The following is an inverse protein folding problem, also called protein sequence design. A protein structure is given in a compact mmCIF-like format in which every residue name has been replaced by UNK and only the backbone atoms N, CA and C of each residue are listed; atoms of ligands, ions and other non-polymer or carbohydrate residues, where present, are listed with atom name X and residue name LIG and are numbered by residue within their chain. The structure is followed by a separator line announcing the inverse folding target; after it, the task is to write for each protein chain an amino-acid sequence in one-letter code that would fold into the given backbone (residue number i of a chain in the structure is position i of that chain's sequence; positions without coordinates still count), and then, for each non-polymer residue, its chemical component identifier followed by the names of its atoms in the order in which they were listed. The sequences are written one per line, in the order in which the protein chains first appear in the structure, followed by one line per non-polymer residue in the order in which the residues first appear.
data_IF_968546949156
#
_entry.id   IF_968546949156
#
_cell.length_a   1.000
_cell.length_b   1.000
_cell.length_c   1.000
_cell.angle_alpha   90.00
_cell.angle_beta   90.00
_cell.angle_gamma   90.00
#
_symmetry.space_group_name_H-M   'P 1'
#
loop_
_entity.id
_entity.type
_entity.pdbx_description
1 polymer ?
#
# COMPACT_ATOMS: atom_id res chain seq x y z
N UNK A 1 83.81 23.04 -20.98
CA UNK A 1 81.85 22.77 -20.73
C UNK A 1 81.09 23.18 -19.98
N UNK A 2 79.94 23.84 -20.43
CA UNK A 2 79.80 24.64 -19.62
C UNK A 2 79.01 24.53 -18.41
N UNK A 3 78.74 24.57 -16.90
CA UNK A 3 78.02 24.58 -15.85
C UNK A 3 76.82 24.30 -16.09
N UNK A 4 76.54 25.57 -17.04
CA UNK A 4 74.71 25.54 -16.74
C UNK A 4 74.08 24.87 -17.83
N UNK A 5 74.84 24.11 -18.92
CA UNK A 5 74.29 23.54 -19.54
C UNK A 5 74.23 22.12 -18.84
N UNK A 6 74.87 21.50 -18.23
CA UNK A 6 74.50 20.04 -17.31
C UNK A 6 73.59 20.30 -16.48
N UNK A 7 73.26 21.47 -15.65
CA UNK A 7 71.86 21.73 -15.32
C UNK A 7 70.75 21.73 -15.84
N UNK A 8 71.03 21.89 -16.93
CA UNK A 8 69.34 22.02 -17.49
C UNK A 8 69.40 20.81 -18.06
N UNK A 9 69.85 19.93 -18.53
CA UNK A 9 69.90 18.28 -19.30
C UNK A 9 69.06 17.65 -18.11
N UNK A 10 69.98 17.65 -16.55
CA UNK A 10 69.70 17.14 -15.61
C UNK A 10 68.54 17.10 -15.22
N UNK A 11 67.61 18.37 -15.06
CA UNK A 11 65.96 19.08 -14.52
C UNK A 11 65.22 18.43 -16.16
N UNK A 12 65.62 18.38 -16.83
CA UNK A 12 64.68 17.94 -18.34
C UNK A 12 64.64 16.04 -17.99
N UNK A 13 65.71 15.92 -17.78
CA UNK A 13 65.85 14.13 -17.44
C UNK A 13 64.93 13.64 -16.13
N UNK A 14 65.11 14.44 -14.76
CA UNK A 14 64.25 14.77 -13.90
C UNK A 14 62.69 14.42 -13.92
N UNK A 15 62.21 15.66 -14.43
CA UNK A 15 60.91 16.08 -15.45
C UNK A 15 60.39 14.93 -16.14
N UNK A 16 60.95 14.16 -17.56
CA UNK A 16 60.60 13.62 -17.89
C UNK A 16 60.37 12.04 -16.77
N UNK A 17 61.15 11.58 -16.09
CA UNK A 17 61.21 10.58 -15.73
C UNK A 17 59.93 10.21 -14.46
N UNK A 18 59.72 11.66 -13.73
CA UNK A 18 58.75 11.72 -13.12
C UNK A 18 57.30 11.62 -13.66
N UNK A 19 57.32 12.27 -15.06
CA UNK A 19 56.04 11.85 -16.02
C UNK A 19 55.51 10.38 -16.01
N UNK A 20 56.95 9.66 -16.58
CA UNK A 20 56.53 8.31 -16.78
C UNK A 20 56.56 7.13 -15.40
N UNK A 21 56.37 7.72 -14.52
CA UNK A 21 56.23 7.07 -12.76
C UNK A 21 54.81 7.20 -12.85
N UNK A 22 53.93 8.56 -13.02
CA UNK A 22 52.39 8.57 -12.92
C UNK A 22 51.85 7.99 -13.92
N UNK A 23 52.14 7.55 -14.86
CA UNK A 23 51.22 6.42 -16.00
C UNK A 23 51.36 5.13 -15.65
N UNK A 24 51.99 4.61 -14.80
CA UNK A 24 51.87 2.95 -14.09
C UNK A 24 51.36 2.64 -12.77
N UNK A 25 50.23 3.58 -12.54
CA UNK A 25 49.45 3.01 -11.65
C UNK A 25 47.86 2.89 -12.14
N UNK A 26 47.67 2.41 -13.42
CA UNK A 26 46.39 1.63 -13.47
C UNK A 26 46.09 0.79 -13.54
N UNK A 27 45.54 0.77 -11.87
CA UNK A 27 44.68 -0.22 -11.39
C UNK A 27 43.72 -0.36 -12.34
N UNK A 28 43.99 -1.62 -12.70
CA UNK A 28 42.63 -2.59 -13.42
C UNK A 28 41.84 -2.85 -12.66
N UNK A 29 41.00 -2.27 -11.99
CA UNK A 29 39.44 -3.13 -11.58
C UNK A 29 39.05 -3.61 -13.13
N UNK A 30 39.36 -4.97 -13.05
CA UNK A 30 38.56 -6.00 -13.75
C UNK A 30 37.28 -5.53 -12.97
N UNK A 31 35.98 -4.75 -13.97
CA UNK A 31 35.23 -4.73 -14.53
C UNK A 31 34.41 -6.13 -14.76
N UNK A 32 34.41 -7.34 -14.17
CA UNK A 32 33.46 -8.35 -14.61
C UNK A 32 32.24 -6.96 -15.41
N UNK A 33 32.15 -7.26 -16.48
CA UNK A 33 31.18 -7.05 -17.36
C UNK A 33 30.09 -8.46 -16.86
N UNK A 34 29.43 -8.40 -15.91
CA UNK A 34 27.97 -8.81 -15.61
C UNK A 34 27.08 -7.93 -16.92
N UNK A 35 27.84 -8.76 -18.26
CA UNK A 35 26.16 -8.11 -19.44
C UNK A 35 24.72 -8.60 -18.22
N UNK A 36 24.57 -7.97 -17.91
CA UNK A 36 22.78 -8.16 -18.24
C UNK A 36 22.65 -8.51 -19.36
N UNK A 37 22.60 -9.84 -19.25
CA UNK A 37 21.61 -10.35 -20.56
C UNK A 37 20.01 -9.95 -20.66
N UNK A 38 20.48 -9.28 -21.40
CA UNK A 38 18.64 -8.34 -22.36
C UNK A 38 17.74 -9.67 -22.00
N UNK A 39 17.32 -10.00 -21.27
CA UNK A 39 16.04 -10.30 -21.05
C UNK A 39 14.74 -9.39 -21.28
N UNK A 40 14.58 -9.68 -22.46
CA UNK A 40 13.14 -9.05 -22.99
C UNK A 40 12.01 -9.10 -21.95
N UNK A 41 11.96 -7.83 -20.62
CA UNK A 41 11.34 -8.35 -19.52
C UNK A 41 10.27 -8.06 -19.59
N UNK A 42 9.21 -8.87 -19.62
CA UNK A 42 7.59 -8.96 -19.73
C UNK A 42 7.28 -8.76 -18.18
N UNK A 43 8.07 -8.79 -17.31
CA UNK A 43 8.16 -8.34 -15.77
C UNK A 43 7.97 -6.58 -15.71
N UNK A 44 6.78 -6.21 -15.52
CA UNK A 44 6.25 -4.48 -15.49
C UNK A 44 6.90 -4.68 -13.89
N UNK A 45 7.74 -3.70 -13.29
CA UNK A 45 8.16 -3.14 -11.56
C UNK A 45 6.85 -2.52 -11.62
N UNK A 46 6.06 -2.15 -10.29
CA UNK A 46 4.96 -1.31 -9.91
C UNK A 46 5.58 -0.74 -8.78
N UNK A 47 4.60 0.23 -8.54
CA UNK A 47 4.61 1.29 -7.80
C UNK A 47 3.44 0.54 -6.79
N UNK A 48 3.99 0.65 -5.20
CA UNK A 48 2.70 0.12 -4.61
C UNK A 48 1.04 0.75 -4.81
N UNK A 49 1.51 1.95 -4.91
CA UNK A 49 -0.57 2.34 -5.44
C UNK A 49 -0.98 1.48 -6.95
N UNK A 50 0.26 0.99 -7.46
CA UNK A 50 -0.44 0.83 -8.96
C UNK A 50 -0.66 -0.64 -8.55
N UNK A 51 0.46 -1.53 -7.83
CA UNK A 51 -0.04 -2.64 -7.33
C UNK A 51 -1.50 -3.06 -6.86
N UNK A 52 -1.71 -2.13 -5.63
CA UNK A 52 -3.00 -2.09 -5.24
C UNK A 52 -4.73 -1.42 -6.08
N UNK A 53 -3.60 -0.95 -6.90
CA UNK A 53 -5.45 -0.43 -7.78
C UNK A 53 -5.17 -2.03 -8.97
N UNK A 54 -4.26 -2.55 -9.11
CA UNK A 54 -4.46 -3.55 -10.18
C UNK A 54 -4.76 -5.41 -9.11
N UNK A 55 -4.77 -5.01 -7.48
CA UNK A 55 -4.92 -5.63 -6.93
C UNK A 55 -6.63 -6.20 -6.47
N UNK A 56 -7.21 -5.09 -7.21
CA UNK A 56 -8.64 -4.74 -7.17
C UNK A 56 -9.51 -5.65 -8.47
N UNK A 57 -8.58 -5.71 -9.22
CA UNK A 57 -9.19 -6.54 -10.84
C UNK A 57 -9.26 -8.45 -9.51
N UNK A 58 -10.92 -8.65 -9.80
CA UNK A 58 -10.98 -9.94 -9.54
C UNK A 58 -10.42 -11.33 -10.12
N UNK A 59 -9.48 -10.55 -11.45
CA UNK A 59 -9.22 -11.77 -12.09
C UNK A 59 -7.48 -11.73 -12.11
N UNK A 60 -7.10 -10.87 -11.63
CA UNK A 60 -5.41 -10.74 -11.05
C UNK A 60 -5.20 -11.65 -9.66
N UNK A 61 -4.28 -12.57 -9.96
CA UNK A 61 -3.94 -13.60 -9.37
C UNK A 61 -2.79 -12.81 -8.15
N UNK A 62 -2.65 -13.21 -7.15
CA UNK A 62 -1.87 -12.08 -6.16
C UNK A 62 -0.95 -13.27 -5.56
N UNK A 63 0.87 -13.37 -5.42
CA UNK A 63 1.79 -13.99 -4.56
C UNK A 63 2.46 -13.54 -3.82
N UNK A 64 2.27 -14.48 -2.66
CA UNK A 64 3.62 -13.96 -1.96
C UNK A 64 4.52 -15.44 -2.24
N UNK A 65 5.98 -14.35 -2.27
CA UNK A 65 7.24 -15.28 -2.36
C UNK A 65 8.09 -15.21 -1.64
N UNK A 66 7.79 -14.57 -0.08
CA UNK A 66 8.72 -14.91 0.65
C UNK A 66 8.85 -15.75 1.12
N UNK A 67 10.30 -16.01 1.94
CA UNK A 67 10.58 -17.07 3.19
C UNK A 67 11.59 -16.56 3.86
N UNK A 68 11.54 -16.74 4.99
CA UNK A 68 10.39 -17.74 5.62
C UNK A 68 9.17 -16.84 5.94
N UNK A 69 7.66 -17.37 6.43
CA UNK A 69 6.70 -17.30 6.27
C UNK A 69 6.22 -15.49 7.02
N UNK A 70 5.32 -14.83 6.44
CA UNK A 70 5.29 -13.52 6.97
C UNK A 70 4.13 -13.26 7.12
N UNK A 71 3.24 -12.52 7.71
CA UNK A 71 2.00 -11.64 7.32
C UNK A 71 1.96 -11.05 6.21
N UNK A 72 1.02 -11.54 4.83
CA UNK A 72 0.82 -11.52 4.24
C UNK A 72 -0.35 -10.19 3.43
N UNK A 73 0.01 -9.76 2.01
CA UNK A 73 -1.06 -8.70 1.75
C UNK A 73 -2.70 -9.56 2.02
N UNK A 74 -3.82 -8.80 2.41
CA UNK A 74 -5.12 -9.26 2.05
C UNK A 74 -5.48 -9.59 0.94
N UNK A 75 -5.91 -10.58 0.78
CA UNK A 75 -6.41 -11.22 -0.78
C UNK A 75 -4.99 -11.78 -1.55
N UNK A 76 -4.05 -12.42 -0.85
CA UNK A 76 -3.39 -13.22 -1.22
C UNK A 76 -4.16 -14.88 -1.91
N UNK A 77 -4.08 -15.11 -3.00
CA UNK A 77 -3.99 -16.13 -3.53
C UNK A 77 -3.32 -17.53 -3.17
N UNK A 78 -2.27 -17.10 -3.45
CA UNK A 78 -1.22 -18.39 -2.65
C UNK A 78 0.10 -17.88 -2.33
N UNK A 79 0.97 -18.45 -1.72
CA UNK A 79 2.41 -18.50 -1.03
C UNK A 79 3.29 -19.41 -1.59
N UNK A 80 4.21 -19.19 -2.23
CA UNK A 80 4.91 -20.07 -3.42
C UNK A 80 6.09 -19.68 -3.10
N UNK A 81 7.56 -20.35 -2.26
CA UNK A 81 8.83 -19.76 -1.93
C UNK A 81 9.57 -19.55 -3.55
N UNK A 82 10.25 -17.95 -3.23
CA UNK A 82 10.82 -17.50 -4.58
C UNK A 82 11.68 -18.55 -5.50
N UNK A 83 12.30 -19.89 -4.69
CA UNK A 83 13.06 -20.44 -5.33
C UNK A 83 12.34 -22.04 -5.66
N UNK A 84 11.15 -21.97 -5.58
CA UNK A 84 10.15 -23.50 -5.81
C UNK A 84 9.20 -22.77 -6.72
N UNK A 85 9.18 -21.47 -7.98
CA UNK A 85 8.19 -21.92 -9.03
C UNK A 85 7.76 -22.80 -9.83
N UNK A 86 9.08 -23.17 -10.04
CA UNK A 86 8.93 -24.14 -11.26
C UNK A 86 8.38 -25.51 -10.78
N UNK A 87 8.49 -26.12 -9.36
CA UNK A 87 8.20 -26.86 -8.96
C UNK A 87 6.30 -26.81 -8.29
N UNK A 88 6.08 -25.39 -8.08
CA UNK A 88 4.69 -25.11 -7.77
C UNK A 88 3.82 -24.61 -8.73
N UNK A 89 4.34 -24.78 -10.11
CA UNK A 89 3.80 -24.40 -11.48
C UNK A 89 2.30 -24.75 -11.82
N UNK A 90 1.92 -25.61 -10.55
CA UNK A 90 -0.22 -25.67 -10.77
C UNK A 90 -0.72 -25.52 -9.43
N UNK A 91 0.15 -24.32 -8.77
CA UNK A 91 -0.63 -23.23 -7.83
C UNK A 91 -0.95 -22.26 -8.99
N UNK A 92 -0.04 -21.86 -9.87
CA UNK A 92 -0.20 -20.23 -10.97
C UNK A 92 -1.45 -21.29 -11.36
N UNK A 93 -2.17 -19.73 -12.03
CA UNK A 93 -3.06 -19.62 -13.01
C UNK A 93 -3.00 -20.21 -14.22
N UNK A 94 -3.80 -21.26 -14.81
CA UNK A 94 -3.55 -21.61 -15.87
C UNK A 94 -3.69 -21.40 -17.38
N UNK A 95 -4.59 -19.86 -17.35
CA UNK A 95 -4.49 -18.58 -18.43
C UNK A 95 -3.05 -17.97 -18.30
N UNK A 96 -2.25 -17.84 -19.00
CA UNK A 96 -0.56 -17.43 -19.36
C UNK A 96 -0.64 -15.79 -19.12
N UNK A 97 -2.40 -15.00 -19.93
CA UNK A 97 -2.84 -14.18 -19.63
C UNK A 97 -2.88 -13.46 -18.49
N UNK A 98 -3.54 -14.39 -17.64
CA UNK A 98 -3.82 -13.80 -16.19
C UNK A 98 -2.92 -12.82 -15.44
N UNK A 99 -3.18 -11.83 -15.17
CA UNK A 99 -2.41 -11.07 -13.98
C UNK A 99 -1.79 -11.46 -13.04
N UNK A 100 -0.57 -11.35 -12.78
CA UNK A 100 0.07 -12.45 -11.68
C UNK A 100 1.02 -11.08 -11.03
N UNK A 101 0.41 -10.62 -9.70
CA UNK A 101 1.20 -9.57 -8.97
C UNK A 101 1.96 -10.48 -8.03
N UNK A 102 3.36 -10.08 -8.22
CA UNK A 102 4.12 -10.92 -7.37
C UNK A 102 4.82 -10.06 -6.48
N UNK A 103 4.92 -10.50 -4.73
CA UNK A 103 5.67 -9.64 -3.54
C UNK A 103 6.30 -10.39 -2.73
N UNK A 104 7.11 -9.80 -1.64
CA UNK A 104 7.69 -10.59 -1.11
C UNK A 104 7.86 -9.39 0.01
N UNK A 105 8.91 -9.37 1.03
CA UNK A 105 9.10 -8.90 2.19
C UNK A 105 9.73 -6.86 1.16
N UNK A 106 10.54 -7.05 0.99
CA UNK A 106 11.44 -5.97 0.95
C UNK A 106 11.96 -6.06 -1.00
N UNK A 107 11.05 -6.87 -1.63
CA UNK A 107 11.05 -6.75 -3.26
C UNK A 107 12.09 -8.21 -3.93
N UNK A 108 13.46 -7.92 -2.80
CA UNK A 108 14.79 -9.15 -3.37
C UNK A 108 13.98 -10.34 -3.95
N UNK A 109 13.24 -11.22 -3.57
CA UNK A 109 13.29 -12.24 -3.87
C UNK A 109 11.96 -12.49 -4.85
N UNK A 110 10.82 -11.50 -4.78
CA UNK A 110 9.81 -11.70 -5.93
C UNK A 110 10.69 -11.35 -7.13
N UNK A 111 11.96 -9.93 -7.38
CA UNK A 111 12.26 -9.99 -8.51
C UNK A 111 13.11 -11.22 -9.30
N UNK A 112 13.35 -12.22 -8.13
CA UNK A 112 13.55 -13.41 -8.63
C UNK A 112 12.89 -14.23 -9.12
N UNK A 113 11.11 -14.36 -8.71
CA UNK A 113 10.40 -15.24 -8.65
C UNK A 113 9.42 -14.58 -10.13
N UNK A 114 9.15 -13.65 -9.80
CA UNK A 114 8.60 -12.72 -11.39
C UNK A 114 9.36 -12.79 -12.41
N UNK A 115 10.79 -13.14 -12.48
CA UNK A 115 11.47 -13.71 -13.67
C UNK A 115 11.38 -15.00 -14.17
N UNK A 116 10.79 -15.45 -13.19
CA UNK A 116 10.98 -16.99 -13.30
C UNK A 116 10.08 -17.68 -13.69
N UNK A 117 8.53 -16.95 -13.11
CA UNK A 117 7.40 -16.42 -13.99
C UNK A 117 7.22 -16.40 -14.85
N UNK A 118 7.99 -15.47 -15.19
CA UNK A 118 7.71 -14.75 -16.96
C UNK A 118 8.35 -15.86 -18.18
N UNK A 119 9.40 -16.93 -17.44
CA UNK A 119 9.81 -17.85 -18.21
C UNK A 119 9.11 -18.80 -18.42
N UNK A 120 8.34 -19.18 -17.62
CA UNK A 120 6.83 -20.08 -17.19
C UNK A 120 5.99 -19.53 -18.68
N UNK A 121 6.08 -18.59 -19.46
CA UNK A 121 5.70 -18.61 -20.53
C UNK A 121 4.06 -16.91 -19.89
N UNK A 122 3.97 -16.59 -18.46
CA UNK A 122 3.38 -15.35 -18.26
C UNK A 122 3.45 -14.19 -18.71
N UNK A 123 2.59 -13.86 -19.81
CA UNK A 123 2.30 -12.38 -20.42
C UNK A 123 2.56 -10.88 -19.86
N UNK A 124 1.54 -10.85 -18.59
CA UNK A 124 1.21 -9.78 -17.67
C UNK A 124 1.64 -10.45 -16.16
N UNK A 125 2.90 -10.10 -16.12
CA UNK A 125 3.73 -10.27 -14.71
C UNK A 125 4.18 -8.78 -14.21
N UNK A 126 3.34 -8.43 -12.79
CA UNK A 126 3.72 -7.26 -11.93
C UNK A 126 4.31 -7.27 -11.01
N UNK A 127 5.51 -6.79 -10.86
CA UNK A 127 6.20 -7.07 -9.23
C UNK A 127 6.12 -5.79 -8.71
N UNK A 128 6.12 -6.21 -7.05
CA UNK A 128 5.48 -4.69 -6.38
C UNK A 128 7.37 -4.05 -5.79
N UNK A 129 7.40 -3.36 -6.03
CA UNK A 129 8.67 -2.71 -6.27
C UNK A 129 8.58 -2.08 -4.61
N UNK A 130 10.02 -2.52 -3.80
CA UNK A 130 9.96 -2.32 -2.10
C UNK A 130 9.40 -3.14 -1.30
N UNK A 131 8.44 -4.30 -2.17
CA UNK A 131 7.59 -5.33 -1.26
C UNK A 131 6.91 -4.79 -0.25
N UNK A 132 6.28 -5.51 0.49
CA UNK A 132 5.44 -5.42 1.05
C UNK A 132 5.66 -4.15 2.39
N UNK A 133 6.96 -4.04 2.60
CA UNK A 133 7.76 -3.07 3.15
C UNK A 133 7.12 -1.49 2.80
N UNK A 134 7.47 -1.41 1.29
CA UNK A 134 6.81 0.24 0.26
C UNK A 134 5.01 -0.28 0.30
N UNK A 135 4.80 -1.27 0.32
CA UNK A 135 3.18 -1.36 0.39
C UNK A 135 2.63 -1.09 1.51
N UNK A 136 2.93 -1.36 2.62
CA UNK A 136 2.54 -0.93 4.03
C UNK A 136 2.46 0.65 4.21
N UNK A 137 3.78 0.81 3.67
CA UNK A 137 4.09 2.50 3.76
C UNK A 137 3.14 3.48 3.08
N UNK A 138 2.78 3.05 1.73
CA UNK A 138 2.58 3.53 0.70
C UNK A 138 0.95 3.77 0.35
N UNK A 139 0.45 2.48 1.09
CA UNK A 139 -1.26 2.38 1.11
C UNK A 139 -2.49 2.43 2.53
N UNK A 140 -1.60 3.63 3.08
CA UNK A 140 -1.72 4.19 4.73
C UNK A 140 -3.13 4.76 4.32
N UNK A 141 -4.15 3.78 4.68
CA UNK A 141 -5.71 4.91 4.73
C UNK A 141 -6.20 4.48 5.51
N UNK A 142 -7.27 5.19 6.16
CA UNK A 142 -8.10 5.16 7.11
C UNK A 142 -9.76 5.29 7.05
N UNK A 143 -10.33 4.36 6.58
CA UNK A 143 -12.13 4.47 5.79
C UNK A 143 -13.17 4.45 7.03
N UNK A 144 -14.16 5.21 6.81
CA UNK A 144 -15.75 4.86 7.15
C UNK A 144 -16.39 4.57 5.56
N UNK A 145 -17.28 3.17 5.51
CA UNK A 145 -17.91 2.63 4.53
C UNK A 145 -19.25 2.03 5.18
N UNK A 146 -19.94 2.42 4.21
CA UNK A 146 -20.16 3.17 3.63
C UNK A 146 -20.50 4.85 3.91
N UNK A 147 -19.88 6.11 2.96
CA UNK A 147 -20.06 7.31 3.25
C UNK A 147 -21.19 7.96 3.57
N UNK A 148 -22.30 7.51 2.86
CA UNK A 148 -23.52 7.92 3.14
C UNK A 148 -24.41 6.45 3.29
N UNK A 149 -25.61 6.57 4.21
CA UNK A 149 -26.30 5.91 4.27
C UNK A 149 -27.70 6.43 4.10
N UNK A 150 -28.66 5.91 3.80
CA UNK A 150 -30.16 6.58 3.51
C UNK A 150 -31.14 5.39 4.64
N UNK A 151 -31.75 5.70 5.50
CA UNK A 151 -32.82 5.40 6.33
C UNK A 151 -33.92 5.83 6.06
N UNK A 152 -34.01 6.00 4.69
CA UNK A 152 -35.39 6.14 3.65
C UNK A 152 -36.80 7.27 5.60
N UNK A 153 -37.76 6.96 5.24
CA UNK A 153 -38.82 7.40 5.91
C UNK A 153 -38.70 6.74 7.47
N UNK A 154 -38.38 7.87 8.17
CA UNK A 154 -38.60 7.79 9.72
C UNK A 154 -39.94 8.44 10.26
N UNK A 155 -40.33 7.77 10.97
CA UNK A 155 -41.76 8.40 11.77
C UNK A 155 -41.23 8.89 13.17
N UNK A 156 -41.66 9.82 13.21
CA UNK A 156 -41.85 10.69 14.58
C UNK A 156 -41.83 9.93 15.84
N UNK A 157 -41.06 10.11 16.50
CA UNK A 157 -40.88 9.11 18.08
C UNK A 157 -40.41 7.51 17.57
N UNK A 158 -40.02 7.66 16.67
CA UNK A 158 -39.52 5.83 16.18
C UNK A 158 -37.92 6.24 16.49
N UNK A 159 -37.23 5.23 16.65
CA UNK A 159 -35.70 5.22 16.25
C UNK A 159 -35.24 4.67 15.17
N UNK A 160 -34.60 4.83 14.08
CA UNK A 160 -33.91 4.45 13.44
C UNK A 160 -32.57 3.73 13.57
N UNK A 161 -31.96 2.97 13.51
CA UNK A 161 -30.50 2.35 13.78
C UNK A 161 -30.07 1.47 12.12
N UNK A 162 -28.66 1.79 12.30
CA UNK A 162 -27.73 1.62 11.15
C UNK A 162 -26.26 1.75 12.00
N UNK A 163 -25.30 0.97 10.52
CA UNK A 163 -23.68 0.80 11.08
C UNK A 163 -23.34 0.85 9.76
N UNK A 164 -21.94 1.75 9.85
CA UNK A 164 -20.60 1.58 9.12
C UNK A 164 -19.67 0.48 9.44
N UNK A 165 -19.08 0.31 8.51
CA UNK A 165 -17.72 0.16 9.21
C UNK A 165 -16.23 0.88 8.64
N UNK A 166 -15.66 1.10 10.23
CA UNK A 166 -14.49 1.81 9.93
C UNK A 166 -13.02 0.26 9.80
N UNK A 167 -12.02 0.85 8.87
CA UNK A 167 -10.76 0.28 8.77
C UNK A 167 -9.82 0.68 8.54
N UNK A 168 -8.62 0.04 9.34
CA UNK A 168 -7.41 0.45 9.74
C UNK A 168 -6.67 -0.10 8.37
N UNK A 169 -6.52 0.63 7.08
CA UNK A 169 -5.47 0.01 6.21
C UNK A 169 -4.19 0.56 6.84
N UNK A 170 -3.79 0.73 7.40
CA UNK A 170 -2.32 1.15 7.74
C UNK A 170 -1.61 -0.26 8.40
N UNK A 171 -0.35 0.21 8.35
CA UNK A 171 0.24 -0.91 9.01
C UNK A 171 0.64 -1.02 10.47
N UNK A 172 0.31 0.18 10.93
CA UNK A 172 0.33 0.66 12.49
C UNK A 172 -1.36 0.24 13.10
N UNK A 173 -0.88 -0.24 14.21
CA UNK A 173 -2.16 -0.25 15.63
C UNK A 173 -2.90 1.03 15.16
N UNK A 174 -4.49 1.55 14.91
CA UNK A 174 -4.67 2.66 14.99
C UNK A 174 -5.72 2.71 16.28
N UNK A 175 -5.77 3.70 17.16
CA UNK A 175 -7.08 3.87 18.57
C UNK A 175 -7.19 4.74 17.83
N UNK A 176 -8.79 4.37 18.02
CA UNK A 176 -10.18 5.69 17.97
C UNK A 176 -9.95 6.42 19.42
N UNK A 177 -10.39 7.66 19.06
CA UNK A 177 -10.03 8.90 20.21
C UNK A 177 -11.23 9.19 20.70
N UNK A 178 -12.66 9.50 19.48
CA UNK A 178 -13.32 10.03 19.55
C UNK A 178 -14.31 9.25 18.78
N UNK A 179 -15.73 9.25 19.46
CA UNK A 179 -16.90 9.15 18.51
C UNK A 179 -17.85 10.37 18.63
N UNK A 180 -18.22 11.04 17.62
CA UNK A 180 -19.29 12.09 17.81
C UNK A 180 -20.51 12.09 16.71
N UNK A 181 -21.09 13.34 16.85
CA UNK A 181 -22.57 13.63 16.08
C UNK A 181 -22.87 15.03 15.55
N UNK A 182 -23.13 15.21 14.70
CA UNK A 182 -23.32 16.52 14.12
C UNK A 182 -24.59 16.99 15.01
N UNK A 183 -25.21 15.99 15.78
CA UNK A 183 -26.75 16.54 16.15
C UNK A 183 -26.74 15.47 17.30
N UNK A 184 -27.41 15.90 18.82
CA UNK A 184 -27.95 15.25 19.74
C UNK A 184 -28.94 14.30 19.66
N UNK A 185 -29.77 14.44 18.25
CA UNK A 185 -30.78 13.17 17.70
C UNK A 185 -29.96 12.43 17.42
N UNK A 186 -28.68 11.92 16.83
CA UNK A 186 -28.08 10.84 16.69
C UNK A 186 -27.42 10.38 17.87
N UNK A 187 -26.91 9.24 18.19
CA UNK A 187 -25.80 8.42 18.89
C UNK A 187 -25.12 7.96 17.81
N UNK A 188 -23.13 7.33 18.40
CA UNK A 188 -22.83 6.73 17.34
C UNK A 188 -21.67 5.97 18.49
N UNK A 189 -21.34 4.63 18.29
CA UNK A 189 -20.06 4.28 19.07
C UNK A 189 -19.75 3.02 17.89
N UNK A 190 -18.39 2.54 18.44
CA UNK A 190 -18.00 1.26 18.14
C UNK A 190 -17.36 0.62 18.73
N UNK A 191 -17.44 -0.82 17.89
CA UNK A 191 -17.14 -1.95 18.83
C UNK A 191 -16.17 -2.30 19.69
N UNK A 192 -14.99 -1.51 19.14
CA UNK A 192 -13.57 -1.92 19.39
C UNK A 192 -12.99 -0.59 19.14
N UNK A 193 -11.96 0.02 19.73
CA UNK A 193 -11.42 1.22 20.27
C UNK A 193 -10.35 1.11 19.61
N UNK A 194 -9.30 -0.15 19.61
CA UNK A 194 -7.95 -0.45 19.00
C UNK A 194 -8.18 -1.15 17.88
N UNK A 195 -7.83 -0.81 16.73
CA UNK A 195 -7.47 -1.93 15.40
C UNK A 195 -6.00 -2.06 15.47
N UNK A 196 -5.15 -3.32 15.11
CA UNK A 196 -4.13 -3.51 14.53
C UNK A 196 -4.03 -3.05 13.30
N UNK A 197 -3.39 -3.59 12.65
CA UNK A 197 -2.97 -3.24 11.02
C UNK A 197 -3.98 -4.22 10.35
N UNK A 198 -4.82 -3.92 9.22
CA UNK A 198 -5.69 -3.98 8.16
C UNK A 198 -7.21 -4.93 8.84
N UNK A 199 -7.68 -4.16 10.39
CA UNK A 199 -8.65 -4.85 10.87
C UNK A 199 -9.63 -3.51 10.56
N UNK A 200 -10.62 -4.24 10.99
CA UNK A 200 -12.28 -3.05 11.02
C UNK A 200 -12.88 -3.36 12.36
N UNK A 201 -13.75 -2.63 12.62
CA UNK A 201 -14.58 -2.42 13.36
C UNK A 201 -16.37 -1.72 12.68
N UNK A 202 -17.35 -2.56 13.54
CA UNK A 202 -18.53 -1.66 13.68
C UNK A 202 -18.57 -0.09 14.17
N UNK A 203 -19.37 0.77 13.45
CA UNK A 203 -19.36 1.76 13.78
C UNK A 203 -21.28 2.08 13.99
N UNK A 204 -21.64 1.63 15.19
CA UNK A 204 -23.60 1.65 15.13
C UNK A 204 -23.77 3.11 15.56
N UNK A 205 -24.74 2.94 14.80
CA UNK A 205 -25.45 4.36 14.91
C UNK A 205 -26.74 4.29 15.06
N UNK A 206 -27.50 5.49 15.87
CA UNK A 206 -28.97 5.53 16.12
C UNK A 206 -29.39 6.91 15.77
N UNK A 207 -30.32 7.17 15.10
CA UNK A 207 -31.10 8.45 15.32
C UNK A 207 -32.77 8.43 15.75
N UNK A 208 -32.82 9.41 16.34
CA UNK A 208 -33.84 9.49 17.33
C UNK A 208 -34.59 10.91 16.95
N UNK A 209 -35.66 11.25 16.20
CA UNK A 209 -35.48 12.64 15.80
C UNK A 209 -37.12 13.27 16.75
N UNK A 210 -37.17 12.36 18.08
CA UNK A 210 -38.15 12.82 19.34
C UNK A 210 -37.41 13.32 20.34
N UNK A 211 -35.84 12.95 20.33
CA UNK A 211 -35.03 13.83 21.84
C UNK A 211 -35.39 14.88 21.70
N UNK A 212 -35.58 16.10 21.28
CA UNK A 212 -35.70 16.83 21.65
C UNK A 212 -37.19 17.82 21.87
N UNK A 213 -38.23 16.97 21.59
CA UNK A 213 -39.38 16.94 22.31
C UNK A 213 -39.77 18.31 21.77
N UNK A 214 -39.92 18.63 20.45
CA UNK A 214 -40.52 19.69 19.82
C UNK A 214 -40.64 19.35 18.00
N UNK A 215 -41.15 19.81 17.07
CA UNK A 215 -41.51 19.61 15.95
C UNK A 215 -40.01 20.54 15.07
N UNK A 216 -39.10 20.01 15.35
CA UNK A 216 -37.71 21.09 14.64
C UNK A 216 -36.85 19.79 14.07
N UNK A 217 -36.88 18.79 13.86
CA UNK A 217 -36.64 17.36 13.41
C UNK A 217 -38.20 16.95 12.10
N UNK A 218 -38.48 17.36 11.17
CA UNK A 218 -39.32 16.98 10.34
C UNK A 218 -38.62 17.21 9.34
N UNK A 219 -38.85 17.20 8.00
CA UNK A 219 -38.69 16.96 6.85
C UNK A 219 -37.12 15.99 6.29
N UNK A 220 -36.79 16.44 5.44
CA UNK A 220 -35.48 15.93 4.95
C UNK A 220 -34.22 16.24 6.21
N UNK A 221 -33.36 15.30 6.53
CA UNK A 221 -32.18 15.96 7.13
C UNK A 221 -30.97 14.93 6.77
N UNK A 222 -30.50 15.70 7.01
CA UNK A 222 -28.57 14.77 6.84
C UNK A 222 -28.15 14.81 8.31
N UNK A 223 -27.46 14.29 9.06
CA UNK A 223 -26.67 13.79 10.35
C UNK A 223 -24.79 13.43 9.92
N UNK A 224 -24.62 13.96 10.09
CA UNK A 224 -22.54 13.61 10.34
C UNK A 224 -22.13 13.11 11.36
N UNK A 225 -21.78 11.32 10.93
CA UNK A 225 -20.84 10.66 12.43
C UNK A 225 -19.31 11.19 12.19
N UNK A 226 -18.93 11.54 13.05
CA UNK A 226 -17.22 11.93 13.27
C UNK A 226 -16.79 10.90 13.90
N UNK A 227 -15.68 10.34 13.63
CA UNK A 227 -14.38 8.91 14.04
C UNK A 227 -13.04 10.04 13.93
N UNK A 228 -12.95 10.29 15.66
CA UNK A 228 -11.45 10.91 15.29
C UNK A 228 -10.48 9.65 16.28
N UNK A 229 -8.87 9.74 15.61
CA UNK A 229 -8.01 8.82 15.57
C UNK A 229 -6.60 9.27 16.62
N UNK A 230 -5.75 8.88 16.70
CA UNK A 230 -4.57 9.03 17.46
C UNK A 230 -3.64 9.47 15.97
N UNK A 231 -3.93 8.36 14.87
CA UNK A 231 -2.85 9.29 13.62
C UNK A 231 -2.79 10.27 13.35
N UNK A 232 -2.31 11.82 13.11
CA UNK A 232 -2.57 12.72 12.89
C UNK A 232 -2.63 12.82 11.42
N UNK A 233 -2.54 11.83 10.23
CA UNK A 233 -3.11 12.24 9.25
C UNK A 233 -4.72 11.36 8.36
N UNK A 234 -5.24 10.96 10.10
CA UNK A 234 -6.42 10.49 9.74
C UNK A 234 -7.04 10.97 10.95
N UNK A 235 -7.05 12.28 11.14
CA UNK A 235 -7.88 12.83 12.48
C UNK A 235 -9.24 12.98 12.39
N UNK A 236 -10.12 13.14 11.51
CA UNK A 236 -11.12 13.49 11.48
C UNK A 236 -12.10 12.50 10.35
N UNK A 237 -12.46 11.35 10.50
CA UNK A 237 -13.03 10.52 9.41
C UNK A 237 -14.78 11.25 9.70
N UNK A 238 -15.40 11.12 8.55
CA UNK A 238 -16.80 11.63 8.53
C UNK A 238 -17.55 10.53 7.27
N UNK A 239 -18.65 9.74 8.41
CA UNK A 239 -19.96 9.49 7.10
C UNK A 239 -21.43 9.89 7.34
N UNK A 240 -22.06 9.93 6.73
CA UNK A 240 -23.35 10.66 6.55
C UNK A 240 -24.20 9.64 6.85
N UNK A 241 -25.90 9.63 7.57
CA UNK A 241 -27.10 9.70 7.98
C UNK A 241 -27.72 10.39 7.13
N UNK A 242 -28.90 9.77 5.80
CA UNK A 242 -30.01 10.86 5.16
C UNK A 242 -30.99 9.82 5.67
N UNK A 243 -32.35 10.88 6.04
CA UNK A 243 -33.44 10.55 6.38
C UNK A 243 -34.91 11.60 6.41
N UNK A 244 -35.69 11.01 5.67
CA UNK A 244 -37.37 12.11 5.57
C UNK A 244 -38.08 11.47 6.84
N UNK A 245 -38.15 12.96 7.58
CA UNK A 245 -39.11 12.46 9.04
C UNK A 245 -40.40 13.15 8.97
N UNK A 246 -41.43 12.04 9.44
CA UNK A 246 -42.82 12.91 9.01
C UNK A 246 -43.46 12.36 10.75
N UNK A 247 -44.94 13.22 10.50
CA UNK A 247 -45.08 12.90 12.30
C UNK A 247 -46.24 11.81 11.97
N UNK A 248 -46.61 10.73 13.26
CA UNK A 248 -47.23 9.81 13.19
C UNK A 248 -48.69 10.12 13.04
N UNK A 249 -49.26 10.02 11.73
CA UNK A 249 -50.46 10.32 11.26
C UNK A 249 -52.15 9.47 12.54
#
# INVERSE_FOLDING_TARGET
MNQKLIIITVIIAVVLGLVWVMKKTGVQTKSENFSATTNNSIVKLVSPQEFANLAKDKNAFVVDVHTPEQTHIPGTDAIIPFDQIQDNKGTLPADKSTPILVYCRSGSMSAKASTEIAALGYTAVYDLEGGTNAYKESNVSVSLTPDTKALGTVIYGDVATTAFTLTNYTPLPLKITRVSTSCGCTKASVEKEKLEAYESTTVNVSFDPAVHKDDTDLDDLTRTIYVETDNLNFIDLESKITATVIKKN
#
